data_IF_346833463197
#
_entry.id   IF_346833463197
#
_cell.length_a   1.000
_cell.length_b   1.000
_cell.length_c   1.000
_cell.angle_alpha   90.00
_cell.angle_beta   90.00
_cell.angle_gamma   90.00
#
_symmetry.space_group_name_H-M   'P 1'
#
loop_
_entity.id
_entity.type
_entity.pdbx_description
1 polymer ?
#
# COMPACT_ATOMS: atom_id res chain seq x y z
N UNK A 1 22.72 15.54 -1.75
CA UNK A 1 21.68 14.10 -1.52
C UNK A 1 20.64 14.15 -1.31
N UNK A 2 19.77 13.49 -2.19
CA UNK A 2 18.42 13.10 -1.57
C UNK A 2 17.94 12.43 -0.49
N UNK A 3 17.19 12.69 0.52
CA UNK A 3 16.60 12.01 1.61
C UNK A 3 15.86 10.91 1.27
N UNK A 4 15.84 10.08 2.32
CA UNK A 4 15.23 8.74 2.53
C UNK A 4 14.57 8.62 3.36
N UNK A 5 12.83 8.46 2.75
CA UNK A 5 11.72 8.99 3.08
C UNK A 5 10.88 7.54 3.21
N UNK A 6 9.95 7.40 4.20
CA UNK A 6 9.53 5.86 4.36
C UNK A 6 7.72 6.39 4.71
N UNK A 7 6.66 5.78 4.42
CA UNK A 7 5.22 5.60 4.66
C UNK A 7 4.89 4.73 4.72
N UNK A 8 4.66 3.67 6.00
CA UNK A 8 4.91 2.82 6.52
C UNK A 8 2.80 2.30 6.91
N UNK A 9 1.77 1.75 6.13
CA UNK A 9 0.77 1.79 6.54
C UNK A 9 0.33 0.11 7.06
N UNK A 10 -0.22 -0.05 7.81
CA UNK A 10 -0.70 -1.35 8.16
C UNK A 10 -1.53 -1.54 8.85
N UNK A 11 -3.04 -2.49 8.49
CA UNK A 11 -4.28 -2.70 9.07
C UNK A 11 -4.47 -4.12 9.24
N UNK A 12 -4.07 -4.04 10.98
CA UNK A 12 -4.72 -5.36 11.35
C UNK A 12 -5.98 -5.22 11.75
N UNK A 13 -6.86 -4.48 11.97
CA UNK A 13 -8.29 -4.34 12.81
C UNK A 13 -8.96 -4.13 11.72
N UNK A 14 -10.28 -4.12 11.80
CA UNK A 14 -11.29 -3.22 10.59
C UNK A 14 -12.69 -3.56 11.34
N UNK A 15 -13.69 -2.58 11.27
CA UNK A 15 -14.73 -2.16 11.97
C UNK A 15 -15.92 -3.11 10.99
N UNK A 16 -15.90 -3.30 9.82
CA UNK A 16 -16.36 -3.98 9.36
C UNK A 16 -16.08 -5.52 9.10
N UNK A 17 -17.55 -6.29 10.33
CA UNK A 17 -17.03 -7.94 10.30
C UNK A 17 -16.47 -9.12 8.95
N UNK A 18 -17.03 -8.05 7.60
CA UNK A 18 -16.85 -8.80 6.81
C UNK A 18 -15.44 -9.02 6.43
N UNK A 19 -14.45 -8.33 6.80
CA UNK A 19 -13.26 -7.84 6.54
C UNK A 19 -12.32 -8.86 7.96
N UNK A 20 -11.50 -9.62 8.05
CA UNK A 20 -11.02 -10.61 9.11
C UNK A 20 -9.83 -9.67 9.46
N UNK A 21 -9.82 -9.90 10.82
CA UNK A 21 -8.32 -9.69 11.22
C UNK A 21 -6.87 -10.16 10.88
N UNK A 22 -6.09 -9.12 10.36
CA UNK A 22 -4.73 -9.54 10.47
C UNK A 22 -3.69 -9.48 10.94
N UNK A 23 -3.06 -9.74 12.22
CA UNK A 23 -2.53 -9.42 13.39
C UNK A 23 -1.28 -9.54 13.13
N UNK A 24 -0.81 -10.47 12.00
CA UNK A 24 0.55 -10.01 11.65
C UNK A 24 0.84 -8.20 10.29
N UNK A 25 -0.07 -8.08 10.35
CA UNK A 25 0.36 -6.54 9.60
C UNK A 25 1.34 -5.44 10.46
N UNK A 26 0.46 -5.60 11.84
CA UNK A 26 1.09 -4.99 12.68
C UNK A 26 2.68 -4.90 13.30
N UNK A 27 2.98 -6.24 12.38
CA UNK A 27 4.04 -6.62 13.09
C UNK A 27 5.23 -6.32 11.71
N UNK A 28 4.28 -6.88 10.56
CA UNK A 28 5.25 -6.22 9.22
C UNK A 28 5.67 -5.22 9.50
N UNK A 29 4.88 -4.05 10.32
CA UNK A 29 4.84 -2.74 10.37
C UNK A 29 6.33 -1.94 10.67
N UNK A 30 6.24 -3.12 12.01
CA UNK A 30 7.02 -2.03 12.76
C UNK A 30 8.92 -2.97 12.43
N UNK A 31 8.42 -4.22 12.00
CA UNK A 31 9.97 -4.75 11.63
C UNK A 31 10.37 -3.92 10.13
N UNK A 32 9.35 -3.69 9.59
CA UNK A 32 9.92 -3.02 7.94
C UNK A 32 10.94 -1.87 8.57
N UNK A 33 9.85 -1.03 9.66
CA UNK A 33 10.10 0.35 9.76
C UNK A 33 11.78 0.41 10.39
N UNK A 34 11.96 -1.08 11.25
CA UNK A 34 13.30 -1.19 12.41
C UNK A 34 14.43 -1.50 11.12
N UNK A 35 13.79 -1.83 10.03
CA UNK A 35 14.82 -2.35 8.75
C UNK A 35 15.33 -1.40 7.93
N UNK A 36 14.35 -0.43 7.86
CA UNK A 36 14.34 1.00 7.20
C UNK A 36 15.10 2.01 7.85
N UNK A 37 15.25 2.17 9.16
CA UNK A 37 15.59 2.92 10.05
C UNK A 37 17.21 2.07 10.94
N UNK A 38 17.51 1.07 10.23
CA UNK A 38 19.25 0.35 10.73
C UNK A 38 20.06 1.31 9.97
N UNK A 39 20.90 1.57 10.47
CA UNK A 39 22.43 2.35 10.46
C UNK A 39 23.19 1.83 9.19
N UNK A 40 23.23 0.63 9.19
CA UNK A 40 23.79 -0.76 8.36
C UNK A 40 23.08 -0.88 7.06
N UNK A 41 21.87 -0.64 7.32
CA UNK A 41 20.65 -1.23 6.18
C UNK A 41 20.00 -0.56 5.26
N UNK A 42 19.10 0.17 5.70
CA UNK A 42 18.20 1.03 5.61
C UNK A 42 18.98 2.73 5.25
N UNK A 43 18.99 2.79 6.27
CA UNK A 43 19.42 4.28 6.22
C UNK A 43 18.75 5.41 5.94
N UNK A 44 17.64 5.12 6.68
CA UNK A 44 16.39 6.02 5.79
C UNK A 44 16.52 7.19 6.75
N UNK A 45 15.64 8.54 6.34
CA UNK A 45 16.53 9.69 7.00
C UNK A 45 14.76 10.13 7.85
N UNK A 46 13.91 9.91 7.58
CA UNK A 46 12.36 9.54 8.13
C UNK A 46 11.51 8.84 7.98
N UNK A 47 11.02 7.79 8.96
CA UNK A 47 9.88 6.71 8.67
C UNK A 47 8.87 7.03 9.55
N UNK A 48 7.44 7.31 8.90
CA UNK A 48 6.42 7.29 9.48
C UNK A 48 5.95 6.25 9.38
N UNK A 49 5.10 5.95 10.39
CA UNK A 49 4.00 4.53 10.81
C UNK A 49 2.98 4.92 11.17
N UNK A 50 1.93 4.14 10.69
CA UNK A 50 0.08 4.26 10.63
C UNK A 50 -0.52 3.23 10.43
N UNK A 51 -0.95 2.82 11.78
CA UNK A 51 -1.60 1.02 12.07
C UNK A 51 -2.72 1.89 12.94
N UNK A 52 -3.89 0.65 12.26
CA UNK A 52 -5.17 0.59 12.09
C UNK A 52 -5.89 2.04 12.13
N UNK A 53 -5.67 2.93 11.17
CA UNK A 53 -5.55 4.03 10.94
C UNK A 53 -6.96 4.38 10.34
N UNK A 54 -7.55 5.37 10.56
CA UNK A 54 -9.34 5.41 9.08
C UNK A 54 -9.32 6.26 8.09
N UNK A 55 -9.44 5.93 7.04
CA UNK A 55 -9.68 6.72 5.65
C UNK A 55 -8.84 8.00 5.92
N UNK A 56 -9.45 9.17 6.31
CA UNK A 56 -8.84 10.59 6.67
C UNK A 56 -7.33 10.80 7.39
N UNK A 57 -7.31 9.94 7.74
CA UNK A 57 -5.69 10.36 8.11
C UNK A 57 -4.59 9.82 7.66
N UNK A 58 -5.39 7.86 6.73
CA UNK A 58 -4.48 7.52 5.65
C UNK A 58 -4.36 8.17 4.43
N UNK A 59 -5.27 9.19 4.32
CA UNK A 59 -5.48 9.69 2.87
C UNK A 59 -4.66 10.74 2.71
N UNK A 60 -4.96 11.71 4.05
CA UNK A 60 -4.28 12.62 3.90
C UNK A 60 -2.48 12.02 4.54
N UNK A 61 -2.32 11.57 5.00
CA UNK A 61 -0.44 11.34 5.01
C UNK A 61 0.03 10.94 3.56
N UNK A 62 -0.52 10.03 3.15
CA UNK A 62 -0.21 9.30 1.57
C UNK A 62 -0.24 10.73 0.72
N UNK A 63 -1.34 11.94 0.63
CA UNK A 63 -1.15 13.07 -0.03
C UNK A 63 0.02 14.13 0.31
N UNK A 64 0.48 13.80 1.74
CA UNK A 64 1.62 14.62 2.50
C UNK A 64 2.46 14.57 2.07
N UNK A 65 2.85 13.38 2.29
CA UNK A 65 3.81 12.46 1.79
C UNK A 65 4.77 11.99 0.50
N UNK A 66 3.84 11.96 -0.27
CA UNK A 66 4.21 12.47 -1.97
C UNK A 66 4.35 13.91 -2.26
N UNK A 67 3.87 15.07 -1.59
CA UNK A 67 3.20 16.60 -1.73
C UNK A 67 5.10 16.78 -1.14
N UNK A 68 5.39 16.58 -0.34
CA UNK A 68 6.70 17.37 0.77
C UNK A 68 8.10 16.48 -0.21
N UNK A 69 8.04 15.27 -0.87
CA UNK A 69 8.86 14.64 -1.41
C UNK A 69 9.53 15.82 -2.59
N UNK A 70 11.16 15.80 -2.97
CA UNK A 70 11.44 16.50 -3.77
C UNK A 70 12.27 15.94 -4.51
N UNK A 71 12.58 16.07 -5.62
CA UNK A 71 13.03 15.55 -7.15
C UNK A 71 14.56 14.60 -6.57
N UNK A 72 15.46 14.71 -5.65
CA UNK A 72 16.53 14.14 -5.54
C UNK A 72 15.83 12.92 -4.18
N UNK A 73 14.89 12.90 -3.56
CA UNK A 73 14.28 11.88 -2.48
C UNK A 73 14.03 10.71 -2.91
N UNK A 74 14.49 9.73 -2.42
CA UNK A 74 13.82 8.48 -2.45
C UNK A 74 12.65 8.27 -1.48
N UNK A 75 11.44 7.76 -1.86
CA UNK A 75 10.65 7.79 -1.54
C UNK A 75 9.70 6.24 -1.42
N UNK A 76 9.28 5.35 0.05
CA UNK A 76 8.58 4.15 0.02
C UNK A 76 7.39 4.54 0.28
N UNK A 77 6.58 3.77 -0.12
CA UNK A 77 5.54 3.62 0.15
C UNK A 77 5.16 2.16 0.68
N UNK A 78 4.88 2.01 1.96
CA UNK A 78 4.76 -0.17 2.61
C UNK A 78 3.12 0.43 2.62
N UNK A 79 2.49 -0.90 2.17
CA UNK A 79 0.77 -0.72 2.74
C UNK A 79 0.85 -2.56 3.28
N UNK A 80 0.25 -3.11 4.39
CA UNK A 80 0.44 -4.07 4.46
C UNK A 80 -1.38 -4.50 5.21
N UNK A 81 -2.35 -4.65 4.77
CA UNK A 81 -3.92 -4.99 4.63
C UNK A 81 -4.65 -5.80 4.10
N UNK A 82 -5.66 -5.73 3.62
CA UNK A 82 -6.62 -6.52 2.90
C UNK A 82 -6.48 -5.62 1.44
N UNK A 83 -6.35 -5.82 0.50
CA UNK A 83 -6.69 -5.16 -0.65
C UNK A 83 -8.17 -6.04 -1.41
N UNK A 84 -9.16 -5.06 -2.03
CA UNK A 84 -10.24 -5.81 -2.15
C UNK A 84 -10.24 -5.21 -3.55
N UNK A 85 -11.16 -5.77 -4.57
CA UNK A 85 -11.39 -5.54 -6.03
C UNK A 85 -12.85 -5.44 -5.83
N UNK A 86 -13.28 -4.51 -6.63
CA UNK A 86 -14.88 -4.09 -6.98
C UNK A 86 -15.22 -5.06 -8.39
N UNK A 87 -16.57 -5.16 -8.74
CA UNK A 87 -16.91 -6.25 -9.99
C UNK A 87 -16.02 -5.27 -11.16
N UNK A 88 -15.76 -4.25 -11.40
CA UNK A 88 -14.88 -4.02 -12.39
C UNK A 88 -13.20 -4.07 -12.06
N UNK A 89 -12.93 -4.41 -11.07
CA UNK A 89 -11.50 -5.12 -10.92
C UNK A 89 -10.93 -3.60 -10.54
N UNK A 90 -11.50 -2.95 -10.15
CA UNK A 90 -10.68 -1.94 -9.50
C UNK A 90 -9.98 -1.78 -7.69
N UNK A 91 -8.75 -1.69 -7.30
CA UNK A 91 -8.30 -2.16 -6.47
C UNK A 91 -8.13 -1.14 -5.22
N UNK A 92 -8.79 -1.36 -4.41
CA UNK A 92 -8.98 -0.66 -3.16
C UNK A 92 -8.03 -1.33 -2.00
N UNK A 93 -7.36 -0.45 -1.31
CA UNK A 93 -6.77 -0.85 -0.06
C UNK A 93 -7.80 -0.33 1.12
N UNK A 94 -7.76 -1.60 1.99
CA UNK A 94 -8.87 -1.52 3.26
C UNK A 94 -8.34 -0.42 4.36
N UNK A 95 -8.93 0.30 4.94
CA UNK A 95 -8.15 0.91 6.34
C UNK A 95 -8.83 0.89 7.12
N UNK A 96 -9.10 1.15 8.45
CA UNK A 96 -9.65 0.44 9.50
C UNK A 96 -11.55 0.71 9.68
N UNK A 97 -11.60 1.93 9.02
CA UNK A 97 -13.15 2.42 8.76
C UNK A 97 -13.51 1.98 7.11
N UNK A 98 -13.05 1.14 6.39
CA UNK A 98 -13.28 0.68 5.36
C UNK A 98 -14.91 -0.56 5.56
N UNK A 99 -15.77 0.23 4.77
CA UNK A 99 -16.97 -0.70 4.45
C UNK A 99 -16.97 -1.44 3.01
N UNK A 100 -17.08 -2.57 3.28
CA UNK A 100 -17.08 -3.51 2.23
C UNK A 100 -18.13 -3.05 0.79
N UNK A 101 -19.20 -2.82 1.46
CA UNK A 101 -20.34 -2.50 1.02
C UNK A 101 -20.16 -1.11 0.34
N UNK A 102 -19.34 -0.17 0.37
CA UNK A 102 -19.28 1.08 0.29
C UNK A 102 -17.91 1.91 0.09
N UNK A 103 -16.46 0.74 -0.80
CA UNK A 103 -15.54 0.80 -1.55
C UNK A 103 -15.00 2.06 -1.41
N UNK A 104 -15.88 2.60 -2.65
CA UNK A 104 -15.05 3.97 -3.18
C UNK A 104 -15.47 5.09 -2.41
N UNK A 105 -15.91 4.69 -1.31
CA UNK A 105 -15.89 5.91 -0.16
C UNK A 105 -15.36 5.97 0.81
N UNK A 106 -15.35 4.57 1.18
CA UNK A 106 -14.69 4.28 2.62
C UNK A 106 -12.75 3.13 2.72
N UNK A 107 -12.46 3.64 1.71
CA UNK A 107 -11.06 2.62 1.31
C UNK A 107 -10.15 3.51 0.70
N UNK A 108 -9.12 3.17 0.35
CA UNK A 108 -8.11 3.93 -0.16
C UNK A 108 -8.18 3.44 -2.02
N UNK A 109 -8.44 4.16 -2.73
CA UNK A 109 -8.24 3.73 -4.00
C UNK A 109 -6.73 3.61 -4.98
N UNK A 110 -6.47 2.69 -5.81
CA UNK A 110 -5.51 2.55 -6.04
C UNK A 110 -4.94 3.36 -7.38
N UNK A 111 -6.09 4.37 -8.10
CA UNK A 111 -6.07 5.36 -8.58
C UNK A 111 -5.50 6.41 -7.86
N UNK A 112 -6.12 6.40 -6.65
CA UNK A 112 -5.78 7.98 -5.73
C UNK A 112 -4.36 7.51 -5.25
N UNK A 113 -3.47 6.48 -5.09
CA UNK A 113 -2.03 6.68 -4.66
C UNK A 113 -1.37 7.06 -5.82
N UNK A 114 -1.47 6.28 -7.13
CA UNK A 114 -1.08 6.82 -8.47
C UNK A 114 -1.25 8.23 -8.58
N UNK A 115 -2.29 8.84 -8.63
CA UNK A 115 -2.23 10.30 -9.39
C UNK A 115 -1.60 10.42 -7.73
N UNK A 116 -1.56 10.61 -6.57
CA UNK A 116 -0.31 11.36 -6.16
C UNK A 116 1.22 10.95 -6.33
N UNK A 117 1.61 9.90 -6.22
CA UNK A 117 3.12 9.26 -6.90
C UNK A 117 2.92 10.33 -8.24
N UNK A 118 2.42 10.52 -9.18
CA UNK A 118 2.06 11.42 -10.54
C UNK A 118 2.68 12.53 -9.84
N UNK A 119 1.94 13.32 -9.35
CA UNK A 119 2.09 14.65 -8.70
C UNK A 119 3.62 15.02 -8.09
N UNK A 120 3.93 14.20 -7.14
CA UNK A 120 5.12 13.83 -6.59
C UNK A 120 6.60 14.23 -7.71
N UNK A 121 7.41 15.65 -7.07
CA UNK A 121 8.67 15.90 -7.77
C UNK A 121 9.85 14.44 -7.59
N UNK A 122 9.22 13.94 -6.44
CA UNK A 122 10.61 12.57 -7.07
C UNK A 122 10.09 11.90 -8.02
N UNK A 123 12.07 11.35 -8.41
CA UNK A 123 11.83 10.67 -9.70
C UNK A 123 12.17 8.74 -8.89
N UNK A 124 11.96 8.59 -7.44
CA UNK A 124 13.09 7.50 -6.74
C UNK A 124 11.92 7.11 -6.11
N UNK A 125 10.73 6.22 -6.78
CA UNK A 125 9.54 6.16 -6.20
C UNK A 125 9.58 4.35 -6.14
N UNK A 126 9.39 3.82 -5.02
CA UNK A 126 8.76 2.47 -4.27
C UNK A 126 7.91 2.66 -3.59
N UNK A 127 6.88 1.44 -4.25
CA UNK A 127 6.02 1.02 -3.86
C UNK A 127 5.55 -0.43 -3.46
N UNK A 128 5.09 -1.08 -2.45
CA UNK A 128 5.38 -2.26 -1.71
C UNK A 128 3.70 -2.68 -1.52
N UNK A 129 3.15 -3.32 -1.71
CA UNK A 129 2.10 -3.95 -1.54
C UNK A 129 1.84 -5.37 -1.07
N UNK A 130 1.74 -5.41 0.37
CA UNK A 130 1.56 -6.93 1.20
C UNK A 130 0.08 -6.96 1.39
N UNK A 131 -1.09 -7.25 0.38
CA UNK A 131 -1.94 -7.05 0.52
C UNK A 131 -2.52 -8.50 -0.06
N UNK A 132 -3.23 -9.68 0.70
CA UNK A 132 -3.99 -10.58 -0.14
C UNK A 132 -5.47 -10.36 -0.60
N UNK A 133 -5.24 -10.52 -1.27
CA UNK A 133 -6.80 -10.39 -2.31
C UNK A 133 -7.67 -10.99 -1.87
N UNK A 134 -8.60 -10.50 0.05
CA UNK A 134 -9.21 -11.10 0.30
C UNK A 134 -10.85 -10.72 -0.47
N UNK A 135 -10.93 -12.07 -1.20
CA UNK A 135 -12.38 -12.14 -2.02
C UNK A 135 -12.73 -11.87 -3.27
N UNK A 136 -11.79 -11.47 -4.42
CA UNK A 136 -12.28 -11.94 -5.83
C UNK A 136 -11.76 -12.53 -6.48
N UNK A 137 -11.47 -13.75 -5.93
CA UNK A 137 -11.80 -15.37 -6.95
C UNK A 137 -13.31 -15.18 -7.60
N UNK A 138 -13.46 -14.30 -8.15
CA UNK A 138 -14.48 -15.03 -9.00
C UNK A 138 -14.40 -16.17 -9.99
N UNK A 139 -15.42 -17.15 -9.50
CA UNK A 139 -15.18 -18.24 -10.34
C UNK A 139 -14.54 -18.38 -12.24
N UNK A 140 -13.64 -19.10 -11.97
CA UNK A 140 -13.08 -18.72 -13.16
C UNK A 140 -11.81 -18.65 -13.94
N UNK A 141 -11.18 -18.01 -13.01
CA UNK A 141 -9.31 -17.82 -13.26
C UNK A 141 -8.82 -19.12 -13.14
N UNK A 142 -8.18 -19.77 -14.18
CA UNK A 142 -7.70 -21.23 -13.76
C UNK A 142 -5.82 -20.32 -13.48
N UNK A 143 -5.54 -21.39 -12.46
CA UNK A 143 -4.48 -20.99 -11.45
C UNK A 143 -3.22 -20.90 -12.83
N UNK A 144 -2.48 -19.98 -13.30
CA UNK A 144 -1.27 -19.73 -14.43
C UNK A 144 0.00 -19.59 -13.22
N UNK A 145 0.76 -20.13 -12.75
CA UNK A 145 1.99 -20.20 -12.45
C UNK A 145 2.70 -18.69 -12.08
N UNK A 146 2.89 -18.87 -11.22
CA UNK A 146 3.38 -17.37 -9.74
C UNK A 146 4.32 -16.29 -10.41
N UNK A 147 3.33 -16.04 -10.98
CA UNK A 147 3.33 -14.35 -11.72
C UNK A 147 2.95 -13.41 -10.41
N UNK A 148 3.92 -12.74 -10.34
CA UNK A 148 3.58 -11.35 -9.39
C UNK A 148 2.10 -10.31 -10.11
N UNK A 149 1.38 -11.06 -9.61
CA UNK A 149 -0.23 -10.97 -10.28
C UNK A 149 -0.62 -10.18 -9.16
N UNK A 150 -0.55 -8.74 -9.57
CA UNK A 150 -1.79 -8.85 -8.90
C UNK A 150 -2.02 -7.05 -8.99
N UNK A 151 -1.24 -5.99 -8.10
CA UNK A 151 -1.58 -5.05 -8.04
C UNK A 151 -0.50 -4.30 -8.87
N UNK A 152 0.03 -4.52 -9.57
CA UNK A 152 0.82 -4.01 -10.12
C UNK A 152 0.15 -3.18 -11.43
N UNK A 153 -0.72 -3.81 -12.21
CA UNK A 153 -1.27 -2.79 -13.31
C UNK A 153 -2.49 -1.78 -12.48
N UNK A 154 -3.04 -1.94 -11.44
CA UNK A 154 -3.64 -0.68 -10.75
C UNK A 154 -2.47 0.24 -10.76
N UNK A 155 -1.08 0.08 -10.38
CA UNK A 155 -0.60 1.10 -9.73
C UNK A 155 0.33 2.16 -11.35
N UNK A 156 0.07 1.20 -12.26
CA UNK A 156 1.15 2.00 -13.66
C UNK A 156 0.79 3.29 -13.87
N UNK A 157 1.70 4.18 -13.50
CA UNK A 157 1.75 5.23 -14.15
C UNK A 157 2.89 6.07 -15.22
N UNK A 158 2.82 7.53 -15.03
CA UNK A 158 3.78 7.87 -16.54
C UNK A 158 4.66 8.69 -15.79
N UNK A 159 5.45 7.67 -15.08
CA UNK A 159 6.85 8.08 -14.21
C UNK A 159 8.06 6.73 -14.80
N UNK A 160 9.20 7.71 -14.81
CA UNK A 160 10.26 7.15 -14.95
C UNK A 160 10.76 6.81 -13.27
N UNK A 161 11.52 5.42 -13.04
CA UNK A 161 12.27 5.33 -11.69
C UNK A 161 10.94 5.15 -10.81
N UNK A 162 9.60 4.44 -11.07
CA UNK A 162 8.52 3.43 -10.17
C UNK A 162 8.99 2.31 -9.82
N UNK A 163 9.04 1.66 -8.92
CA UNK A 163 9.14 0.41 -8.58
C UNK A 163 7.93 -0.05 -7.87
N UNK A 164 6.97 -0.97 -8.57
CA UNK A 164 6.15 -1.73 -7.96
C UNK A 164 5.77 -2.96 -7.58
N UNK A 165 5.66 -3.30 -6.23
CA UNK A 165 6.63 -4.73 -5.20
C UNK A 165 5.38 -5.08 -4.84
N UNK A 166 3.93 -6.57 -5.50
CA UNK A 166 3.52 -6.50 -4.50
C UNK A 166 3.85 -8.34 -4.42
N UNK A 167 3.30 -8.49 -2.91
CA UNK A 167 3.10 -9.69 -2.32
C UNK A 167 1.69 -10.33 -2.13
N UNK A 168 1.57 -11.17 -2.73
CA UNK A 168 0.15 -12.12 -2.36
C UNK A 168 0.31 -13.36 -1.47
N UNK A 169 0.18 -13.73 -0.52
CA UNK A 169 0.07 -14.68 0.01
C UNK A 169 -1.05 -15.85 -0.18
N UNK A 170 -0.96 -16.66 -1.03
CA UNK A 170 -2.03 -17.83 -0.74
C UNK A 170 -2.03 -18.14 0.32
N UNK A 171 -3.53 -18.04 0.43
CA UNK A 171 -4.11 -18.66 1.52
C UNK A 171 -4.44 -20.05 1.61
N UNK A 172 -3.30 -20.73 2.36
CA UNK A 172 -3.61 -22.42 2.48
C UNK A 172 -5.01 -22.48 2.86
#
# INVERSE_FOLDING_TARGET
MGRKLALIIGNSQYDDTGLSRLPTAQVDVREFADVLLEAEIGQFDDVVQLADEGLATVRRSIAYFFNQAKREDLVVLYFSGHGVKDEQGHLYLAVKDTERSLLGGTSIEAAFVTAQMDRSESKRQVLILDCCHSGAFARGAKAASAELVGAGPAFEGRGYGRVVLSVTSLAT
#
